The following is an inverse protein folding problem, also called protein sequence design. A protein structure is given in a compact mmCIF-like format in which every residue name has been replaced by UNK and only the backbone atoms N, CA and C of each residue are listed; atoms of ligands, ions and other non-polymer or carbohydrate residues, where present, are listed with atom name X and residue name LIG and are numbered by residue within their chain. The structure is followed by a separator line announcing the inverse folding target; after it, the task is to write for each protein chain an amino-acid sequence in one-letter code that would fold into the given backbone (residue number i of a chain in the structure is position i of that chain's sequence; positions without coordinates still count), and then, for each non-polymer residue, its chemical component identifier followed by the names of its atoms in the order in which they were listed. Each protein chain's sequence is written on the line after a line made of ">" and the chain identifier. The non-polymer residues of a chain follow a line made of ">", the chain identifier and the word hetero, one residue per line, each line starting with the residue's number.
data_IF_346606898640
#
_entry.id   IF_346606898640
#
_cell.length_a   1.000
_cell.length_b   1.000
_cell.length_c   1.000
_cell.angle_alpha   90.00
_cell.angle_beta   90.00
_cell.angle_gamma   90.00
#
_symmetry.space_group_name_H-M   'P 1'
#
loop_
_entity.id
_entity.type
_entity.pdbx_description
1 polymer ?
#
# COMPACT_ATOMS: atom_id res chain seq x y z
N UNK A 1 8.51 39.03 -16.63
CA UNK A 1 8.26 37.08 -16.87
C UNK A 1 9.29 36.78 -15.81
N UNK A 2 8.76 36.38 -14.76
CA UNK A 2 9.29 35.43 -13.68
C UNK A 2 9.53 34.38 -13.88
N UNK A 3 10.85 33.48 -14.41
CA UNK A 3 10.83 32.60 -14.60
C UNK A 3 10.93 31.80 -13.15
N UNK A 4 9.53 31.14 -13.06
CA UNK A 4 9.56 30.45 -11.65
C UNK A 4 11.05 29.31 -11.74
N UNK A 5 11.73 29.27 -10.80
CA UNK A 5 13.15 28.66 -11.40
C UNK A 5 12.62 27.27 -10.96
N UNK A 6 12.65 26.12 -12.36
CA UNK A 6 12.83 24.75 -12.59
C UNK A 6 13.17 24.07 -11.49
N UNK A 7 13.27 23.36 -11.02
CA UNK A 7 13.25 22.32 -9.86
C UNK A 7 14.55 21.61 -10.25
N UNK A 8 15.98 21.52 -10.05
CA UNK A 8 16.83 20.57 -10.04
C UNK A 8 16.35 19.03 -10.83
N UNK A 9 16.66 18.72 -11.51
CA UNK A 9 16.41 17.21 -12.31
C UNK A 9 17.60 16.62 -11.70
N UNK A 10 17.37 15.26 -11.43
CA UNK A 10 17.85 13.88 -11.16
C UNK A 10 18.26 13.34 -11.65
N UNK A 11 19.55 12.95 -11.95
CA UNK A 11 19.26 11.22 -12.23
C UNK A 11 19.09 10.46 -11.47
N UNK A 12 18.07 9.87 -11.98
CA UNK A 12 17.46 8.87 -10.94
C UNK A 12 17.97 7.24 -11.62
N UNK A 13 18.56 6.33 -10.68
CA UNK A 13 18.52 4.75 -10.68
C UNK A 13 17.37 3.88 -9.85
N UNK A 14 17.11 3.49 -10.96
CA UNK A 14 15.49 2.29 -10.36
C UNK A 14 16.54 0.64 -9.89
N UNK A 15 16.48 0.41 -8.33
CA UNK A 15 16.71 -0.97 -8.32
C UNK A 15 15.31 -1.76 -7.77
N UNK A 16 15.33 -2.59 -8.85
CA UNK A 16 14.10 -3.56 -9.36
C UNK A 16 13.12 -3.22 -9.90
N UNK A 17 13.28 -3.75 -10.89
CA UNK A 17 11.85 -3.16 -12.52
C UNK A 17 10.68 -4.11 -11.70
N UNK A 18 10.36 -4.04 -10.72
CA UNK A 18 8.94 -4.72 -10.42
C UNK A 18 7.81 -4.07 -10.54
N UNK A 19 6.70 -4.04 -9.88
CA UNK A 19 5.08 -2.88 -10.20
C UNK A 19 5.14 -1.80 -9.81
N UNK A 20 6.33 -1.79 -8.72
CA UNK A 20 6.24 -0.36 -8.03
C UNK A 20 7.58 0.31 -8.23
N UNK A 21 8.05 -0.02 -8.28
CA UNK A 21 9.82 0.68 -8.74
C UNK A 21 9.69 1.08 -10.68
N UNK A 22 8.72 -0.18 -11.31
CA UNK A 22 8.91 0.99 -12.78
C UNK A 22 7.55 2.31 -12.89
N UNK A 23 6.60 1.63 -12.06
CA UNK A 23 6.33 2.38 -11.99
C UNK A 23 6.37 4.19 -11.64
N UNK A 24 7.06 3.95 -10.06
CA UNK A 24 7.62 5.19 -9.65
C UNK A 24 8.47 5.70 -9.88
N UNK A 25 9.65 4.95 -11.32
CA UNK A 25 11.09 5.45 -12.19
C UNK A 25 10.15 5.95 -13.45
N UNK A 26 9.14 5.34 -13.54
CA UNK A 26 7.99 6.23 -14.75
C UNK A 26 7.52 7.86 -14.51
N UNK A 27 7.01 7.47 -13.26
CA UNK A 27 6.89 8.91 -12.49
C UNK A 27 7.22 10.12 -12.44
N UNK A 28 8.30 9.56 -11.73
CA UNK A 28 9.89 10.59 -11.84
C UNK A 28 10.25 11.25 -13.36
N UNK A 29 10.44 10.63 -13.62
CA UNK A 29 10.72 10.57 -15.86
C UNK A 29 9.58 11.28 -16.31
N UNK A 30 8.12 11.26 -15.97
CA UNK A 30 7.08 12.26 -16.39
C UNK A 30 7.55 13.44 -15.86
N UNK A 31 7.72 13.70 -14.40
CA UNK A 31 8.13 14.72 -13.50
C UNK A 31 9.42 15.73 -14.51
N UNK A 32 9.86 15.33 -15.32
CA UNK A 32 11.28 15.36 -16.34
C UNK A 32 12.49 15.14 -15.18
N UNK A 33 12.56 14.08 -14.02
CA UNK A 33 13.81 13.72 -14.22
C UNK A 33 14.41 12.20 -15.14
N UNK A 34 15.72 12.15 -15.50
CA UNK A 34 16.17 11.50 -15.95
C UNK A 34 16.84 10.08 -15.20
N UNK A 35 15.77 9.05 -15.79
CA UNK A 35 16.21 7.93 -15.37
C UNK A 35 17.66 7.17 -16.28
N UNK A 36 18.39 6.96 -15.48
CA UNK A 36 20.10 6.65 -15.71
C UNK A 36 19.91 4.68 -15.97
N UNK A 37 19.22 4.40 -15.14
CA UNK A 37 19.23 2.85 -15.18
C UNK A 37 18.36 2.52 -14.74
N UNK A 38 18.57 0.80 -14.88
CA UNK A 38 17.49 0.46 -14.02
C UNK A 38 17.55 -1.20 -13.76
N UNK A 39 17.27 -1.74 -12.82
CA UNK A 39 17.58 -3.25 -12.52
C UNK A 39 16.79 -4.05 -12.89
N UNK A 40 17.02 -5.51 -13.51
CA UNK A 40 15.73 -6.78 -13.82
C UNK A 40 16.81 -7.73 -14.05
N UNK A 41 15.73 -8.55 -12.81
CA UNK A 41 16.39 -10.12 -12.66
C UNK A 41 15.51 -10.96 -14.15
N UNK A 42 14.47 -10.83 -13.49
CA UNK A 42 13.30 -11.64 -14.35
C UNK A 42 12.57 -11.26 -14.99
N UNK A 43 12.37 -12.16 -17.06
CA UNK A 43 11.80 -11.66 -18.13
C UNK A 43 10.68 -10.89 -17.87
N UNK A 44 9.87 -10.85 -17.14
CA UNK A 44 8.34 -10.51 -16.96
C UNK A 44 8.90 -8.62 -16.23
N UNK A 45 10.11 -8.36 -15.11
CA UNK A 45 10.24 -7.20 -14.48
C UNK A 45 11.57 -6.77 -15.64
N UNK A 46 12.28 -7.53 -16.80
CA UNK A 46 12.48 -6.97 -17.93
C UNK A 46 11.45 -6.33 -18.82
N UNK A 47 10.14 -6.77 -19.16
CA UNK A 47 9.24 -6.48 -19.88
C UNK A 47 8.65 -5.17 -19.44
N UNK A 48 8.48 -5.04 -18.66
CA UNK A 48 8.28 -3.92 -17.18
C UNK A 48 8.74 -2.80 -17.65
N UNK A 49 10.23 -2.89 -17.88
CA UNK A 49 11.25 -1.61 -18.06
C UNK A 49 11.04 -1.59 -19.39
N UNK A 50 10.85 -2.41 -20.25
CA UNK A 50 10.68 -1.85 -21.46
C UNK A 50 9.27 -0.92 -21.76
N UNK A 51 8.16 -1.28 -21.16
CA UNK A 51 7.27 -0.70 -21.77
C UNK A 51 7.20 0.60 -20.38
N UNK A 52 7.51 0.56 -19.71
CA UNK A 52 7.47 1.77 -18.56
C UNK A 52 8.31 2.90 -18.74
N UNK A 53 9.53 2.50 -18.95
CA UNK A 53 10.85 2.80 -18.96
C UNK A 53 11.91 2.62 -20.52
N UNK A 54 11.13 2.98 -21.50
CA UNK A 54 11.82 2.69 -22.49
C UNK A 54 12.67 3.29 -23.33
N UNK A 55 13.72 3.07 -23.26
CA UNK A 55 15.30 3.23 -23.42
C UNK A 55 16.36 2.84 -22.45
N UNK A 56 15.19 3.04 -21.23
CA UNK A 56 16.57 3.31 -20.04
C UNK A 56 17.52 1.46 -20.15
N UNK A 57 19.05 1.62 -20.03
CA UNK A 57 19.42 0.25 -19.50
C UNK A 57 19.53 -0.11 -18.61
N UNK A 58 19.20 -1.29 -18.93
CA UNK A 58 18.86 -2.50 -17.53
C UNK A 58 20.64 -3.32 -17.05
N UNK A 59 20.76 -2.67 -16.26
CA UNK A 59 22.60 -2.77 -15.65
C UNK A 59 22.24 -3.29 -14.02
N UNK A 60 23.28 -3.89 -13.69
CA UNK A 60 23.32 -4.38 -11.94
C UNK A 60 22.37 -3.45 -11.34
N UNK A 61 22.31 -3.28 -10.03
CA UNK A 61 22.23 -2.86 -9.07
C UNK A 61 23.32 -1.82 -8.72
N UNK A 62 24.33 -2.34 -8.33
CA UNK A 62 25.60 -1.84 -8.37
C UNK A 62 26.14 -0.60 -8.56
N UNK A 63 26.14 -0.86 -10.42
CA UNK A 63 25.72 0.36 -11.30
C UNK A 63 25.06 0.88 -11.28
N UNK A 64 23.77 1.26 -11.50
CA UNK A 64 22.42 2.04 -11.38
C UNK A 64 22.82 2.59 -9.76
N UNK A 65 23.15 2.32 -9.06
CA UNK A 65 23.31 3.04 -7.86
C UNK A 65 24.01 4.72 -8.03
N UNK A 66 25.83 3.91 -8.58
CA UNK A 66 26.93 4.42 -9.10
C UNK A 66 26.65 5.90 -9.94
N UNK A 67 25.31 5.48 -10.57
CA UNK A 67 25.55 6.93 -11.95
C UNK A 67 24.25 7.79 -11.84
N UNK A 68 23.80 7.43 -10.48
CA UNK A 68 22.34 7.92 -9.77
C UNK A 68 22.68 9.38 -8.60
N UNK A 69 21.94 10.09 -8.86
CA UNK A 69 21.64 11.40 -7.52
C UNK A 69 20.58 10.75 -6.64
N UNK A 70 19.61 10.20 -7.69
CA UNK A 70 18.57 9.30 -6.11
C UNK A 70 18.59 8.03 -6.66
N UNK A 71 18.59 7.27 -5.59
CA UNK A 71 18.34 5.80 -6.03
C UNK A 71 17.34 5.42 -5.49
N UNK A 72 16.24 4.82 -6.32
CA UNK A 72 14.92 4.04 -5.69
C UNK A 72 15.35 2.75 -5.89
N UNK A 73 15.18 1.78 -4.35
CA UNK A 73 14.97 0.85 -3.74
C UNK A 73 13.65 0.07 -3.70
N UNK A 74 13.01 -1.03 -4.39
CA UNK A 74 11.87 -1.25 -4.37
C UNK A 74 11.86 -2.59 -4.43
N UNK A 75 12.49 -3.60 -3.66
CA UNK A 75 12.98 -4.64 -3.31
C UNK A 75 11.95 -5.01 -2.53
N UNK A 76 11.59 -6.51 -2.66
CA UNK A 76 10.76 -7.18 -1.11
C UNK A 76 11.73 -6.52 0.20
N UNK A 77 10.50 -6.55 0.73
CA UNK A 77 11.29 -5.64 2.61
C UNK A 77 12.15 -6.70 3.06
N UNK A 78 12.23 -8.16 2.81
CA UNK A 78 13.14 -8.88 3.46
C UNK A 78 14.94 -8.63 2.88
N UNK A 79 14.51 -8.35 1.52
CA UNK A 79 15.71 -8.27 0.94
C UNK A 79 16.27 -6.82 1.03
N UNK A 80 15.69 -6.14 1.53
CA UNK A 80 16.32 -4.51 1.20
C UNK A 80 17.52 -4.24 2.86
N UNK A 81 17.60 -4.61 3.64
CA UNK A 81 18.77 -4.32 4.65
C UNK A 81 19.99 -5.39 4.33
N UNK A 82 19.87 -6.45 3.13
CA UNK A 82 20.95 -6.85 2.41
C UNK A 82 21.23 -6.31 1.49
N UNK A 83 20.61 -5.95 0.71
CA UNK A 83 20.83 -4.63 -0.45
C UNK A 83 21.64 -3.21 -0.19
N UNK A 84 21.13 -3.13 0.85
CA UNK A 84 21.86 -1.38 1.33
C UNK A 84 23.41 -1.73 1.61
N UNK A 85 23.45 -2.91 2.55
CA UNK A 85 24.63 -3.07 3.08
C UNK A 85 25.71 -3.71 1.99
N UNK A 86 24.99 -4.32 0.85
CA UNK A 86 25.68 -4.76 -0.18
C UNK A 86 26.55 -3.62 -1.23
N UNK A 87 25.51 -2.60 -1.43
CA UNK A 87 25.79 -1.36 -2.53
C UNK A 87 26.48 -0.29 -1.18
N UNK A 88 26.54 -0.43 -0.06
CA UNK A 88 27.58 0.27 0.93
C UNK A 88 28.99 -0.43 0.70
N UNK A 89 29.41 -1.89 0.64
CA UNK A 89 30.52 -2.66 0.57
C UNK A 89 31.21 -2.51 -0.56
N UNK A 90 30.09 -2.60 -2.01
CA UNK A 90 30.74 -2.29 -2.98
C UNK A 90 31.18 -0.59 -3.21
N UNK A 91 31.26 0.34 -2.48
CA UNK A 91 31.29 1.80 -2.21
C UNK A 91 30.38 2.41 -3.79
N UNK A 92 29.48 1.28 -4.11
CA UNK A 92 28.26 2.04 -5.13
C UNK A 92 27.42 3.76 -4.51
N UNK A 93 27.50 3.65 -3.45
CA UNK A 93 26.60 4.68 -2.76
C UNK A 93 27.63 6.40 -2.73
N UNK A 94 27.38 7.07 -2.39
CA UNK A 94 28.32 8.05 -2.36
C UNK A 94 27.57 8.85 -1.31
N UNK A 95 28.01 10.07 -0.43
CA UNK A 95 27.39 11.25 -0.16
C UNK A 95 27.03 12.03 -1.19
N UNK A 96 25.92 12.95 -0.55
CA UNK A 96 25.05 13.63 -1.49
C UNK A 96 23.89 12.84 -2.02
N UNK A 97 23.81 12.00 -1.81
CA UNK A 97 22.82 10.85 -3.10
C UNK A 97 21.57 11.12 -2.06
N UNK A 98 20.40 11.01 -2.89
CA UNK A 98 18.79 10.46 -2.40
C UNK A 98 18.91 9.31 -2.20
N UNK A 99 18.86 8.64 -1.27
CA UNK A 99 18.11 6.62 -0.85
C UNK A 99 17.13 6.96 -0.69
N UNK A 100 16.53 6.39 -1.41
CA UNK A 100 14.73 5.73 -1.36
C UNK A 100 14.51 4.24 -1.51
N UNK A 101 14.14 4.54 -0.37
CA UNK A 101 12.90 2.88 0.04
C UNK A 101 11.37 2.40 -0.64
N UNK A 102 10.54 2.04 -0.31
CA UNK A 102 9.34 1.76 -0.96
C UNK A 102 8.55 0.98 -0.23
N UNK A 103 9.07 0.42 0.88
CA UNK A 103 8.37 -0.51 2.14
C UNK A 103 7.47 0.42 2.92
N UNK A 104 6.20 0.05 2.90
CA UNK A 104 5.30 0.31 3.82
C UNK A 104 5.24 -0.18 5.01
N UNK A 105 6.22 -0.68 5.53
CA UNK A 105 6.59 -1.47 7.05
C UNK A 105 8.05 -0.87 7.46
N UNK A 106 8.75 -1.45 6.82
CA UNK A 106 10.34 -0.27 6.81
C UNK A 106 10.34 1.30 7.20
N UNK A 107 11.14 1.55 8.33
CA UNK A 107 11.46 2.76 8.35
C UNK A 107 13.10 2.95 7.58
N UNK A 108 13.14 4.41 7.65
CA UNK A 108 14.45 4.79 6.93
C UNK A 108 15.92 4.22 7.93
N UNK A 109 15.49 3.86 9.06
CA UNK A 109 16.34 3.03 9.87
C UNK A 109 17.23 1.74 8.90
N UNK A 110 16.27 1.27 8.02
CA UNK A 110 17.16 0.04 6.85
C UNK A 110 18.35 0.68 5.82
N UNK A 111 17.93 2.11 5.77
CA UNK A 111 19.02 3.07 5.24
C UNK A 111 20.51 3.53 6.40
N UNK A 112 20.42 2.95 7.67
CA UNK A 112 21.23 4.02 8.25
C UNK A 112 22.51 3.47 7.64
N UNK A 113 23.39 2.60 7.13
CA UNK A 113 24.12 2.27 6.51
C UNK A 113 24.53 3.42 5.67
N UNK A 114 24.14 3.63 4.56
CA UNK A 114 23.83 4.65 3.41
C UNK A 114 23.83 6.03 3.90
N UNK A 115 23.11 6.55 5.45
CA UNK A 115 23.08 7.80 6.02
C UNK A 115 24.73 7.98 6.55
N UNK A 116 25.39 6.77 7.20
CA UNK A 116 26.57 7.23 7.45
C UNK A 116 27.26 7.42 6.53
N UNK A 117 27.59 7.08 5.22
CA UNK A 117 27.73 7.55 3.80
C UNK A 117 27.59 9.11 3.62
N UNK A 118 27.08 9.96 4.55
CA UNK A 118 25.96 11.11 4.13
C UNK A 118 25.36 11.76 2.78
N UNK A 119 24.46 10.03 2.47
CA UNK A 119 23.23 10.07 1.85
C UNK A 119 22.03 11.06 2.45
N UNK A 120 21.23 11.48 2.07
CA UNK A 120 19.74 11.95 2.46
C UNK A 120 19.07 10.57 2.47
N UNK A 121 18.65 9.95 3.15
CA UNK A 121 17.85 8.85 3.04
C UNK A 121 16.20 8.98 3.91
N UNK A 122 15.29 8.55 2.82
CA UNK A 122 13.67 8.69 2.63
C UNK A 122 13.06 6.97 2.59
N UNK A 123 12.33 7.35 3.32
CA UNK A 123 10.73 6.01 2.83
C UNK A 123 9.72 6.73 2.38
N UNK A 124 9.34 6.49 0.69
CA UNK A 124 8.22 6.90 0.54
C UNK A 124 7.44 5.73 -0.09
N UNK A 125 6.32 5.85 0.43
CA UNK A 125 5.20 4.35 0.45
C UNK A 125 4.18 4.60 -0.24
N UNK A 126 3.99 4.67 -1.63
CA UNK A 126 2.77 4.82 -2.42
C UNK A 126 1.71 4.04 -1.81
N UNK A 127 0.82 4.52 -1.47
CA UNK A 127 -0.61 4.12 -0.67
C UNK A 127 -1.95 3.56 -1.97
N UNK A 128 -1.33 2.69 -2.27
CA UNK A 128 -2.32 1.91 -3.86
C UNK A 128 -1.98 0.73 -3.89
N UNK A 129 -2.63 0.14 -4.82
CA UNK A 129 -2.43 -0.83 -5.73
C UNK A 129 -1.43 -1.23 -6.91
N UNK A 130 -0.40 -1.99 -6.99
CA UNK A 130 -0.06 -1.75 -8.37
C UNK A 130 -0.03 -2.75 -8.97
N UNK A 131 -0.19 -2.84 -10.07
CA UNK A 131 -0.74 -3.91 -11.23
C UNK A 131 1.02 -3.73 -12.38
N UNK A 132 1.41 -3.35 -11.79
CA UNK A 132 3.16 -2.81 -13.00
C UNK A 132 2.55 -2.16 -14.27
N UNK A 133 1.38 -1.50 -14.36
CA UNK A 133 0.86 -1.14 -16.37
C UNK A 133 1.03 0.43 -16.24
N UNK A 134 0.78 0.64 -17.04
CA UNK A 134 0.79 2.45 -17.46
C UNK A 134 -0.70 2.84 -17.23
N UNK A 135 -1.49 2.19 -16.63
CA UNK A 135 -2.84 3.05 -15.75
C UNK A 135 -2.44 3.44 -14.40
N UNK A 136 -1.41 2.62 -13.69
CA UNK A 136 -0.96 3.07 -12.33
C UNK A 136 -0.49 3.94 -12.75
N UNK A 137 -0.01 4.83 -13.67
CA UNK A 137 0.53 6.57 -13.80
C UNK A 137 -0.70 6.92 -13.32
N UNK A 138 -1.64 6.99 -14.04
CA UNK A 138 -2.91 7.68 -13.58
C UNK A 138 -3.25 7.73 -12.15
N UNK A 139 -3.22 6.57 -11.69
CA UNK A 139 -3.64 6.17 -10.36
C UNK A 139 -3.07 7.23 -9.38
N UNK A 140 -1.66 7.07 -9.52
CA UNK A 140 -1.02 7.69 -8.61
C UNK A 140 -1.61 9.02 -8.57
N UNK A 141 -1.71 10.06 -9.67
CA UNK A 141 -2.48 11.53 -9.23
C UNK A 141 -3.71 11.46 -8.14
N UNK A 142 -4.19 10.18 -7.67
CA UNK A 142 -5.16 10.38 -6.97
C UNK A 142 -4.66 9.44 -5.82
N UNK A 143 -3.22 9.07 -5.45
CA UNK A 143 -2.81 8.67 -4.47
C UNK A 143 -1.96 8.95 -3.02
N UNK A 144 -2.18 8.83 -2.46
CA UNK A 144 -1.72 9.41 -0.98
C UNK A 144 0.03 8.41 -1.01
N UNK A 145 1.32 9.34 -0.48
CA UNK A 145 2.48 8.80 -0.14
C UNK A 145 3.23 8.90 0.66
N UNK A 146 3.07 7.99 1.68
CA UNK A 146 3.66 8.22 2.87
C UNK A 146 5.17 8.35 3.10
N UNK A 147 5.33 9.37 2.96
CA UNK A 147 6.93 10.13 3.50
C UNK A 147 6.98 9.86 4.98
N UNK A 148 8.32 9.00 5.05
CA UNK A 148 9.11 8.95 6.11
C UNK A 148 10.84 9.38 6.33
N UNK A 149 11.52 10.47 7.19
CA UNK A 149 12.68 10.97 7.68
C UNK A 149 13.15 10.77 8.45
N UNK A 150 14.18 10.70 8.83
CA UNK A 150 14.96 10.57 10.28
C UNK A 150 14.03 11.76 11.16
N UNK A 151 13.92 11.51 12.40
CA UNK A 151 13.88 12.75 13.34
C UNK A 151 14.17 13.84 13.21
N UNK A 152 13.54 15.07 12.86
CA UNK A 152 14.32 16.03 12.79
C UNK A 152 14.67 16.45 11.58
N UNK A 153 14.86 15.65 11.02
CA UNK A 153 15.44 15.90 9.22
C UNK A 153 14.88 16.78 8.62
N UNK A 154 14.09 17.93 8.61
CA UNK A 154 13.53 18.64 8.07
C UNK A 154 13.66 18.68 6.70
N UNK A 155 15.03 18.73 6.27
CA UNK A 155 15.41 18.88 4.42
C UNK A 155 15.20 17.90 4.19
N UNK A 156 15.59 16.25 4.54
CA UNK A 156 14.52 15.16 4.20
C UNK A 156 13.47 14.84 3.70
N UNK A 157 12.38 15.33 5.40
CA UNK A 157 11.03 16.19 4.98
C UNK A 157 10.79 16.42 3.28
N UNK A 158 11.55 17.64 3.63
CA UNK A 158 10.73 18.95 1.91
C UNK A 158 11.55 18.12 0.70
N UNK A 159 12.71 17.12 0.96
CA UNK A 159 12.70 16.86 -0.47
C UNK A 159 11.80 15.64 -0.92
N UNK A 160 11.83 14.64 -0.04
CA UNK A 160 10.47 13.80 -0.10
C UNK A 160 9.17 14.42 -0.59
N UNK A 161 8.80 15.23 0.18
CA UNK A 161 7.44 16.03 -0.07
C UNK A 161 7.63 16.64 -1.55
N UNK A 162 8.77 17.17 -2.14
CA UNK A 162 8.99 18.05 -3.65
C UNK A 162 8.87 16.63 -4.75
N UNK A 163 9.65 15.42 -4.38
CA UNK A 163 9.54 14.33 -5.18
C UNK A 163 7.81 13.85 -5.19
N UNK A 164 7.29 13.19 -4.16
CA UNK A 164 5.85 13.01 -4.09
C UNK A 164 4.73 13.59 -4.95
N UNK A 165 5.07 15.38 -4.58
CA UNK A 165 4.53 16.24 -5.20
C UNK A 165 4.73 16.65 -6.65
N UNK A 166 6.11 16.48 -7.39
CA UNK A 166 6.32 16.20 -8.62
C UNK A 166 5.73 14.83 -9.48
N UNK A 167 5.75 13.47 -9.05
CA UNK A 167 5.08 12.97 -8.98
C UNK A 167 3.44 12.99 -9.14
N UNK A 168 2.87 13.95 -8.89
CA UNK A 168 1.68 14.18 -8.75
C UNK A 168 0.72 13.11 -7.93
N UNK A 169 1.51 13.07 -6.94
CA UNK A 169 0.95 12.55 -5.83
C UNK A 169 0.92 13.37 -4.42
N UNK A 170 -0.58 13.00 -3.25
CA UNK A 170 -0.28 13.84 -2.18
C UNK A 170 0.54 13.20 -1.05
N UNK A 171 1.49 13.73 -0.71
CA UNK A 171 2.57 13.51 0.37
C UNK A 171 2.02 13.69 1.74
N UNK A 172 2.07 12.79 2.98
CA UNK A 172 1.83 12.37 4.28
C UNK A 172 3.08 12.08 5.26
N UNK A 173 2.86 12.62 5.46
CA UNK A 173 4.20 12.38 6.93
C UNK A 173 3.81 11.55 8.06
N UNK A 174 4.27 9.98 7.58
CA UNK A 174 4.23 8.93 8.18
C UNK A 174 5.68 9.20 9.66
N UNK A 175 5.35 9.64 10.62
CA UNK A 175 6.68 9.27 11.66
C UNK A 175 7.19 7.74 11.73
N UNK A 176 8.44 7.55 11.71
CA UNK A 176 9.42 5.82 11.60
C UNK A 176 8.88 5.10 12.81
N UNK A 177 8.30 5.71 13.88
CA UNK A 177 7.98 4.77 15.47
C UNK A 177 6.93 4.19 14.69
N UNK A 178 5.57 5.02 13.75
CA UNK A 178 4.21 4.55 14.06
C UNK A 178 3.85 3.68 12.67
N UNK A 179 5.24 3.28 11.74
CA UNK A 179 5.40 2.71 9.99
C UNK A 179 5.01 1.33 10.50
N UNK A 180 5.22 0.90 11.64
CA UNK A 180 4.37 -0.97 11.54
C UNK A 180 2.52 -0.79 11.68
N UNK A 181 2.36 0.05 12.67
CA UNK A 181 0.80 0.01 12.62
C UNK A 181 0.11 0.55 11.76
N UNK A 182 1.05 1.60 11.12
CA UNK A 182 0.41 2.60 9.90
C UNK A 182 0.23 1.36 8.65
N UNK A 183 1.15 0.85 9.13
CA UNK A 183 1.41 -0.48 7.61
C UNK A 183 0.26 -1.63 8.03
N UNK A 184 0.28 -2.11 8.81
CA UNK A 184 -0.67 -3.35 9.73
C UNK A 184 -2.24 -2.41 9.03
N UNK A 185 -2.56 -1.42 9.76
CA UNK A 185 -3.54 -0.90 9.11
C UNK A 185 -4.55 -0.70 7.78
N UNK A 186 -3.71 -0.25 6.79
CA UNK A 186 -3.16 -0.28 5.51
C UNK A 186 -3.93 -1.71 4.59
N UNK A 187 -2.93 -3.12 5.27
CA UNK A 187 -2.97 -4.14 5.00
C UNK A 187 -4.31 -4.20 5.82
N UNK A 188 -4.62 -4.21 6.95
CA UNK A 188 -5.42 -4.47 7.34
C UNK A 188 -7.37 -4.41 6.19
N UNK A 189 -7.44 -3.08 6.20
CA UNK A 189 -8.25 -2.31 5.38
C UNK A 189 -8.57 -2.68 3.66
N UNK A 190 -7.15 -2.84 3.52
CA UNK A 190 -7.51 -3.24 1.89
C UNK A 190 -6.43 -4.80 1.35
N UNK A 191 -6.10 -5.30 2.11
CA UNK A 191 -5.51 -6.98 1.56
C UNK A 191 -6.76 -7.69 2.29
N UNK A 192 -7.39 -7.44 3.06
CA UNK A 192 -8.13 -8.65 3.89
C UNK A 192 -9.65 -8.13 3.75
N UNK A 193 -9.45 -6.44 2.52
CA UNK A 193 -10.86 -6.30 1.54
C UNK A 193 -10.93 -7.37 0.52
N UNK A 194 -9.96 -8.01 -0.35
CA UNK A 194 -9.99 -8.82 -1.08
C UNK A 194 -10.09 -9.77 -0.58
N UNK A 195 -9.80 -10.96 0.95
CA UNK A 195 -10.04 -11.87 0.57
C UNK A 195 -11.25 -11.73 1.05
N UNK A 196 -12.21 -10.99 2.13
CA UNK A 196 -13.70 -10.96 2.07
C UNK A 196 -14.70 -10.93 1.04
N UNK A 197 -13.97 -10.18 -0.40
CA UNK A 197 -14.61 -10.10 -1.48
C UNK A 197 -14.90 -11.35 -2.33
N UNK A 198 -14.20 -12.39 -2.45
CA UNK A 198 -13.53 -13.30 -2.83
C UNK A 198 -14.38 -14.15 -2.67
N UNK A 199 -14.65 -14.30 -0.66
CA UNK A 199 -14.83 -15.60 -0.33
C UNK A 199 -16.50 -14.93 -0.31
N UNK A 200 -17.05 -13.83 -0.50
CA UNK A 200 -18.80 -13.58 -0.73
C UNK A 200 -18.90 -13.68 -1.69
N UNK A 201 -18.13 -13.90 -2.99
CA UNK A 201 -17.96 -14.13 -4.98
C UNK A 201 -18.17 -15.88 -4.68
N UNK A 202 -17.01 -16.52 -4.10
CA UNK A 202 -17.28 -18.47 -3.81
C UNK A 202 -18.82 -18.07 -3.29
N UNK A 203 -19.01 -18.26 -2.41
CA UNK A 203 -20.14 -18.58 -1.67
C UNK A 203 -21.43 -18.10 -2.57
N UNK A 204 -21.53 -17.45 -3.45
CA UNK A 204 -22.81 -16.91 -4.18
C UNK A 204 -22.12 -17.94 -4.85
N UNK A 205 -21.11 -17.88 -5.88
CA UNK A 205 -20.96 -19.08 -6.98
C UNK A 205 -21.52 -20.18 -6.74
N UNK A 206 -21.49 -20.74 -5.43
CA UNK A 206 -21.07 -21.99 -4.82
C UNK A 206 -22.59 -22.05 -4.62
N UNK A 207 -23.35 -21.27 -4.37
CA UNK A 207 -25.26 -21.59 -4.45
C UNK A 207 -25.40 -21.64 -5.61
N UNK A 208 -24.73 -21.17 -6.69
CA UNK A 208 -25.32 -21.48 -7.94
C UNK A 208 -25.76 -20.05 -8.68
N UNK A 209 -25.84 -19.18 -8.38
CA UNK A 209 -25.93 -17.55 -8.48
C UNK A 209 -24.36 -17.41 -9.52
N UNK A 210 -25.00 -17.38 -10.73
CA UNK A 210 -24.01 -16.83 -11.82
C UNK A 210 -23.94 -15.53 -11.86
N UNK A 211 -22.27 -14.86 -12.19
CA UNK A 211 -21.95 -13.43 -11.92
C UNK A 211 -21.56 -13.12 -10.81
N UNK A 212 -21.85 -13.74 -9.78
CA UNK A 212 -21.87 -12.91 -8.08
C UNK A 212 -21.26 -11.38 -8.17
N UNK A 213 -20.15 -10.94 -9.28
CA UNK A 213 -19.35 -9.89 -9.02
C UNK A 213 -20.43 -8.84 -9.56
N UNK A 214 -21.37 -8.97 -10.55
CA UNK A 214 -22.50 -7.99 -10.83
C UNK A 214 -22.94 -8.18 -9.94
N UNK A 215 -23.21 -8.72 -8.54
CA UNK A 215 -24.49 -7.99 -7.53
C UNK A 215 -23.11 -7.42 -6.39
N UNK A 216 -21.81 -7.99 -6.63
CA UNK A 216 -21.29 -7.41 -5.48
C UNK A 216 -20.42 -6.48 -5.56
N UNK A 217 -20.44 -5.79 -7.17
CA UNK A 217 -20.18 -4.23 -7.20
C UNK A 217 -20.30 -3.29 -6.85
N UNK A 218 -21.92 -3.07 -7.34
CA UNK A 218 -22.52 -1.62 -6.27
C UNK A 218 -22.58 -2.00 -5.17
N UNK A 219 -22.94 -3.38 -4.74
CA UNK A 219 -23.48 -3.15 -2.63
C UNK A 219 -22.28 -2.59 -2.10
N UNK A 220 -21.04 -3.29 -2.91
CA UNK A 220 -19.40 -3.00 -2.01
C UNK A 220 -19.34 -2.14 -2.43
N UNK A 221 -19.16 -1.15 -3.91
CA UNK A 221 -18.63 0.18 -3.93
C UNK A 221 -19.42 0.93 -2.77
N UNK A 222 -20.79 1.43 -2.99
CA UNK A 222 -21.78 1.77 -1.65
C UNK A 222 -21.54 1.51 -0.60
N UNK A 223 -20.87 0.61 -0.31
CA UNK A 223 -20.80 0.18 1.10
C UNK A 223 -19.23 1.20 2.05
N UNK A 224 -18.31 0.71 0.76
CA UNK A 224 -16.98 1.09 1.03
C UNK A 224 -17.43 3.00 1.00
N UNK A 225 -18.06 3.33 -0.06
CA UNK A 225 -18.19 5.05 0.21
C UNK A 225 -19.11 5.39 1.22
N UNK A 226 -19.85 4.89 1.83
CA UNK A 226 -20.22 4.98 2.99
C UNK A 226 -19.67 5.01 3.93
N UNK A 227 -18.81 3.62 4.10
CA UNK A 227 -17.85 3.96 5.68
C UNK A 227 -17.11 5.03 5.39
N UNK A 228 -16.39 5.42 4.14
CA UNK A 228 -15.54 5.94 4.09
C UNK A 228 -16.03 7.93 4.67
N UNK A 229 -17.62 7.93 4.49
CA UNK A 229 -18.02 9.33 4.76
C UNK A 229 -18.61 9.39 5.85
N UNK A 230 -19.49 7.77 6.58
CA UNK A 230 -20.04 7.82 7.79
C UNK A 230 -19.32 7.30 8.96
N UNK A 231 -18.47 6.91 8.51
CA UNK A 231 -17.65 5.74 9.89
C UNK A 231 -18.77 4.55 10.57
N UNK A 232 -19.42 4.84 11.58
CA UNK A 232 -19.52 3.55 12.07
C UNK A 232 -20.93 3.86 11.77
N UNK A 233 -21.61 4.92 11.54
CA UNK A 233 -22.85 5.09 11.22
C UNK A 233 -23.49 4.63 9.90
N UNK A 234 -22.61 4.40 8.73
CA UNK A 234 -22.50 3.15 8.10
C UNK A 234 -22.79 1.91 8.04
N UNK A 235 -23.05 1.31 9.40
CA UNK A 235 -22.80 -0.15 9.52
C UNK A 235 -24.68 -0.39 9.78
N UNK A 236 -24.84 -1.85 9.21
CA UNK A 236 -25.87 -1.96 8.65
C UNK A 236 -26.20 -3.50 8.71
N UNK A 237 -27.44 -4.25 8.77
CA UNK A 237 -27.33 -5.42 8.45
C UNK A 237 -27.89 -6.09 10.22
N UNK A 238 -27.73 -7.38 9.83
CA UNK A 238 -28.55 -8.27 11.30
C UNK A 238 -27.93 -7.83 12.48
N UNK A 239 -26.63 -8.02 12.15
CA UNK A 239 -25.78 -7.67 13.67
C UNK A 239 -25.82 -6.32 14.00
N UNK A 240 -25.66 -5.26 13.45
CA UNK A 240 -25.57 -3.85 13.46
C UNK A 240 -27.06 -3.63 14.07
N UNK A 241 -28.51 -4.33 13.57
CA UNK A 241 -29.63 -4.50 14.25
C UNK A 241 -29.85 -5.31 15.71
N UNK A 242 -29.25 -6.07 16.30
CA UNK A 242 -29.58 -7.03 16.68
C UNK A 242 -30.18 -8.44 16.52
N UNK A 243 -30.49 -8.47 15.21
CA UNK A 243 -31.30 -9.59 14.65
C UNK A 243 -30.69 -10.88 14.89
N UNK A 244 -30.57 -11.65 15.78
CA UNK A 244 -30.10 -13.16 16.33
C UNK A 244 -30.84 -14.16 15.86
N UNK A 245 -31.94 -14.10 15.40
CA UNK A 245 -32.79 -14.85 13.84
C UNK A 245 -32.06 -15.04 12.73
N UNK A 246 -31.91 -13.95 12.28
CA UNK A 246 -30.95 -14.05 11.01
C UNK A 246 -30.02 -14.13 11.24
N UNK A 247 -28.95 -13.43 12.54
CA UNK A 247 -27.34 -14.42 12.37
C UNK A 247 -27.31 -15.61 12.50
N UNK A 248 -28.33 -16.14 13.72
CA UNK A 248 -28.81 -18.01 13.69
C UNK A 248 -28.45 -18.96 12.40
N UNK A 249 -29.53 -18.52 11.78
CA UNK A 249 -29.40 -18.87 9.88
C UNK A 249 -28.01 -18.73 9.20
N UNK A 250 -27.62 -18.05 9.42
CA UNK A 250 -26.14 -17.42 9.04
C UNK A 250 -25.66 -18.40 9.22
N UNK A 251 -25.46 -18.57 10.70
CA UNK A 251 -24.10 -19.51 11.19
C UNK A 251 -24.16 -21.26 10.94
N UNK A 252 -25.48 -21.42 11.00
CA UNK A 252 -26.24 -22.76 10.70
C UNK A 252 -25.59 -23.01 9.21
N UNK A 253 -25.73 -22.04 8.48
CA UNK A 253 -25.69 -22.65 6.68
C UNK A 253 -24.45 -22.58 6.53
N UNK A 254 -23.55 -21.38 6.77
CA UNK A 254 -22.39 -21.01 7.03
C UNK A 254 -21.51 -22.56 7.41
N UNK A 255 -21.99 -22.56 8.40
CA UNK A 255 -21.40 -24.14 9.09
C UNK A 255 -21.63 -25.55 8.34
N UNK A 256 -22.78 -25.34 7.78
CA UNK A 256 -22.90 -26.84 6.80
C UNK A 256 -21.80 -27.02 5.41
N UNK A 257 -22.06 -25.65 4.44
CA UNK A 257 -21.50 -25.35 3.30
C UNK A 257 -20.43 -24.47 3.10
N UNK A 258 -19.74 -23.81 3.78
CA UNK A 258 -18.45 -22.74 4.07
C UNK A 258 -17.69 -22.89 5.22
N UNK A 259 -17.37 -24.34 6.38
CA UNK A 259 -17.31 -23.74 7.43
C UNK A 259 -15.33 -23.59 7.64
N UNK A 260 -15.06 -23.45 6.52
CA UNK A 260 -13.78 -22.79 6.43
C UNK A 260 -14.01 -20.86 6.35
N UNK A 261 -15.17 -20.47 6.66
CA UNK A 261 -15.05 -18.95 6.22
C UNK A 261 -16.28 -18.75 8.08
N UNK A 262 -16.51 -19.49 8.35
CA UNK A 262 -17.28 -19.56 9.58
C UNK A 262 -16.27 -18.68 10.44
N UNK A 263 -15.06 -19.46 10.70
CA UNK A 263 -14.28 -18.49 12.03
C UNK A 263 -14.25 -16.91 11.61
N UNK A 264 -13.66 -16.46 10.45
CA UNK A 264 -13.34 -15.22 10.03
C UNK A 264 -15.05 -14.61 9.97
N UNK A 265 -16.23 -15.12 9.77
CA UNK A 265 -17.10 -14.75 9.15
C UNK A 265 -17.90 -14.28 11.35
N UNK A 266 -17.46 -14.40 12.30
CA UNK A 266 -17.76 -14.98 13.57
C UNK A 266 -17.19 -13.82 14.03
N UNK A 267 -15.45 -13.75 13.82
CA UNK A 267 -14.77 -12.30 14.55
C UNK A 267 -15.57 -11.05 14.15
N UNK A 268 -15.38 -11.04 12.71
CA UNK A 268 -16.05 -9.68 12.07
C UNK A 268 -17.23 -9.46 12.54
N UNK A 269 -18.46 -10.25 12.61
CA UNK A 269 -19.77 -10.08 13.33
C UNK A 269 -19.63 -9.54 14.67
N UNK A 270 -18.82 -10.30 15.87
CA UNK A 270 -18.47 -9.58 16.78
C UNK A 270 -17.87 -8.14 17.06
N UNK A 271 -17.15 -8.03 15.93
CA UNK A 271 -16.41 -6.39 15.51
C UNK A 271 -17.39 -5.48 15.48
N UNK A 272 -18.23 -5.92 14.68
CA UNK A 272 -19.81 -5.09 13.86
C UNK A 272 -20.33 -5.29 15.17
N UNK A 273 -20.75 -5.69 16.32
CA UNK A 273 -21.80 -5.72 17.39
C UNK A 273 -21.02 -4.23 17.96
N UNK A 274 -19.71 -4.70 18.49
CA UNK A 274 -18.69 -3.66 19.14
C UNK A 274 -18.96 -2.39 18.76
N UNK A 275 -18.49 -2.08 17.80
CA UNK A 275 -18.80 -0.86 17.21
C UNK A 275 -20.43 -0.52 16.80
N UNK A 276 -21.06 -1.03 16.44
CA UNK A 276 -22.38 -0.44 16.84
C UNK A 276 -22.97 -0.37 17.81
N UNK A 277 -22.13 -1.04 19.33
CA UNK A 277 -22.67 -0.57 20.32
C UNK A 277 -21.61 0.64 21.14
N UNK A 278 -20.62 0.58 20.97
CA UNK A 278 -19.86 1.92 20.84
C UNK A 278 -20.49 3.13 20.01
N UNK A 279 -21.19 3.13 19.06
CA UNK A 279 -21.54 4.33 17.90
C UNK A 279 -22.99 4.77 18.64
N UNK A 280 -23.66 4.02 19.74
CA UNK A 280 -25.20 4.15 19.92
C UNK A 280 -25.85 3.49 18.90
N UNK A 281 -25.78 2.95 17.45
CA UNK A 281 -26.66 1.99 16.89
C UNK A 281 -27.44 0.86 17.51
N UNK A 282 -26.58 -0.27 18.80
CA UNK A 282 -27.23 -1.44 19.39
C UNK A 282 -26.80 -1.05 20.93
N UNK A 283 -28.04 -1.40 21.30
CA UNK A 283 -28.12 -1.15 22.54
C UNK A 283 -27.60 -2.57 23.25
N UNK A 284 -26.95 -2.04 24.53
CA UNK A 284 -25.98 -3.29 25.29
C UNK A 284 -26.84 -4.30 25.38
N UNK A 285 -27.86 -4.52 25.23
CA UNK A 285 -28.54 -5.84 25.70
C UNK A 285 -28.96 -6.31 24.40
N UNK A 286 -29.10 -5.80 23.59
CA UNK A 286 -28.95 -6.60 21.93
C UNK A 286 -27.40 -6.78 22.30
N UNK A 287 -27.02 -6.12 21.61
CA UNK A 287 -25.31 -6.06 21.80
C UNK A 287 -24.50 -7.38 22.34
N UNK A 288 -25.13 -8.13 23.88
CA UNK A 288 -24.73 -8.88 24.41
C UNK A 288 -25.75 -9.89 23.77
N UNK A 289 -26.77 -10.13 23.23
CA UNK A 289 -27.43 -11.22 22.88
C UNK A 289 -26.76 -11.39 21.61
N UNK A 290 -26.08 -10.90 20.80
CA UNK A 290 -25.71 -10.71 19.50
C UNK A 290 -24.49 -11.99 19.86
N UNK A 291 -23.69 -11.51 21.06
CA UNK A 291 -22.13 -11.90 21.13
C UNK A 291 -22.58 -13.45 21.37
N UNK A 292 -23.58 -13.59 23.03
CA UNK A 292 -24.27 -14.73 23.07
C UNK A 292 -24.09 -15.89 21.86
N UNK A 293 -25.08 -15.28 20.84
CA UNK A 293 -25.31 -16.02 19.70
C UNK A 293 -23.98 -16.31 19.12
N UNK A 294 -23.36 -15.69 19.29
CA UNK A 294 -21.89 -15.86 18.15
C UNK A 294 -20.68 -16.48 18.97
N UNK A 295 -21.01 -17.05 20.21
CA UNK A 295 -20.19 -17.95 20.85
C UNK A 295 -20.67 -19.25 20.86
N UNK A 296 -22.15 -19.59 20.42
CA UNK A 296 -22.84 -21.09 20.10
C UNK A 296 -22.47 -21.34 18.84
#
# INVERSE_FOLDING_TARGET
>A
MDATPRPARLAVGVISAGRVGSVLGAALARAGHVVTGVSAVSQVSRNRADELLPGVPIADPTEVAAHADLVLLAVPDDELEGLVKGLVATESLRAGQIVVHTSGAMGVQVLEPAAGLGALTLALHPVMTFTGRPEDLQRMSAACVGVTAADGDEVAWSVGEALVVEMDAEPVRVPESVRPLYHSALAHGANHLITLVRDAADLLTGSGIANAERLLGPLLSAALDNALRHGDRALTGPVARGDTGTLRKHLDVLARQAPEILPSYRVLARRTAERAEDSGLLKPDAANDVRTTLED
#
